data_IF_367150250061
#
_entry.id   IF_367150250061
#
_cell.length_a   1.000
_cell.length_b   1.000
_cell.length_c   1.000
_cell.angle_alpha   90.00
_cell.angle_beta   90.00
_cell.angle_gamma   90.00
#
_symmetry.space_group_name_H-M   'P 1'
#
loop_
_entity.id
_entity.type
_entity.pdbx_description
1 polymer ?
#
# COMPACT_ATOMS: atom_id res chain seq x y z
N UNK A 1 15.40 -8.97 2.15
CA UNK A 1 15.48 -7.67 1.17
C UNK A 1 14.55 -6.58 2.19
N UNK A 2 13.09 -7.00 2.02
CA UNK A 2 12.32 -5.77 2.72
C UNK A 2 12.55 -5.68 4.57
N UNK A 3 12.98 -6.50 5.02
CA UNK A 3 13.00 -6.44 6.43
C UNK A 3 14.12 -5.11 7.20
N UNK A 4 15.18 -4.94 6.37
CA UNK A 4 16.14 -3.65 6.61
C UNK A 4 15.64 -2.30 5.88
N UNK A 5 15.28 -1.63 5.34
CA UNK A 5 14.83 -0.81 5.16
C UNK A 5 13.45 -0.69 6.57
N UNK A 6 12.49 -0.98 6.80
CA UNK A 6 11.51 -1.39 7.54
C UNK A 6 12.23 -1.01 9.07
N UNK A 7 13.51 -1.69 9.54
CA UNK A 7 14.30 -1.66 10.20
C UNK A 7 14.39 -0.02 10.65
N UNK A 8 14.85 0.60 9.43
CA UNK A 8 15.29 1.49 9.40
C UNK A 8 14.55 3.02 9.74
N UNK A 9 13.13 2.15 8.90
CA UNK A 9 11.96 2.76 9.14
C UNK A 9 11.14 3.10 10.64
N UNK A 10 11.30 1.58 11.34
CA UNK A 10 11.26 1.76 12.83
C UNK A 10 11.95 2.40 13.77
N UNK A 11 13.46 2.88 13.57
CA UNK A 11 14.30 3.69 14.31
C UNK A 11 14.22 5.07 13.99
N UNK A 12 13.72 5.66 12.88
CA UNK A 12 13.41 6.49 12.59
C UNK A 12 12.09 7.49 12.94
N UNK A 13 11.08 6.13 13.37
CA UNK A 13 9.58 6.64 13.49
C UNK A 13 8.70 7.30 12.56
N UNK A 14 7.88 8.42 12.45
CA UNK A 14 7.36 9.25 11.86
C UNK A 14 7.52 10.56 12.32
N UNK A 15 8.33 11.12 13.45
CA UNK A 15 8.72 12.24 13.47
C UNK A 15 7.81 12.43 14.59
N UNK A 16 8.39 13.20 16.21
CA UNK A 16 7.95 13.62 17.25
C UNK A 16 6.25 14.43 17.49
N UNK A 17 6.30 15.23 15.92
CA UNK A 17 5.13 16.67 16.30
C UNK A 17 4.08 15.37 15.20
N UNK A 18 3.97 13.99 15.25
CA UNK A 18 2.78 13.69 14.39
C UNK A 18 2.43 12.55 15.97
N UNK A 19 1.16 12.94 16.02
CA UNK A 19 0.47 12.20 17.21
C UNK A 19 -0.16 10.41 16.55
N UNK A 20 0.51 9.95 16.22
CA UNK A 20 0.51 8.54 15.72
C UNK A 20 1.73 7.16 15.66
N UNK A 21 0.88 6.50 16.15
CA UNK A 21 1.56 5.21 16.58
C UNK A 21 1.68 4.16 15.51
N UNK A 22 3.13 4.14 14.89
CA UNK A 22 3.15 3.39 13.88
C UNK A 22 3.79 1.76 14.50
N UNK A 23 2.61 0.83 14.01
CA UNK A 23 3.22 -0.86 14.07
C UNK A 23 3.16 -0.80 12.80
N UNK A 24 4.94 -2.06 12.98
CA UNK A 24 5.20 -2.80 11.69
C UNK A 24 4.72 -3.86 12.13
N UNK A 25 3.99 -4.98 11.02
CA UNK A 25 4.00 -6.29 11.03
C UNK A 25 4.00 -6.87 9.83
N UNK A 26 4.41 -8.00 9.77
CA UNK A 26 5.44 -8.90 8.71
C UNK A 26 4.04 -10.08 8.45
N UNK A 27 3.70 -9.69 7.20
CA UNK A 27 2.53 -9.96 6.64
C UNK A 27 3.62 -11.39 5.87
N UNK A 28 3.24 -13.42 5.50
CA UNK A 28 3.48 -14.07 4.86
C UNK A 28 3.21 -14.10 3.54
N UNK A 29 3.81 -14.25 2.49
CA UNK A 29 3.30 -14.43 1.16
C UNK A 29 1.97 -15.76 0.97
N UNK A 30 1.22 -15.70 1.29
CA UNK A 30 0.46 -16.37 1.74
C UNK A 30 -1.20 -16.10 1.54
N UNK A 31 -1.91 -16.58 0.67
CA UNK A 31 -3.03 -15.68 -0.06
C UNK A 31 -3.87 -16.38 1.26
N UNK A 32 -3.83 -16.97 1.93
CA UNK A 32 -4.92 -18.12 3.44
C UNK A 32 -4.44 -16.80 4.51
N UNK A 33 -3.16 -16.84 4.54
CA UNK A 33 -2.77 -16.37 5.99
C UNK A 33 -3.19 -15.12 5.95
N UNK A 34 -2.46 -14.29 4.72
CA UNK A 34 -3.20 -12.54 4.49
C UNK A 34 -4.50 -12.24 4.27
N UNK A 35 -5.63 -13.18 3.82
CA UNK A 35 -6.77 -13.02 4.26
C UNK A 35 -7.21 -13.34 5.99
N UNK A 36 -6.37 -13.83 6.54
CA UNK A 36 -6.60 -13.78 8.02
C UNK A 36 -6.55 -13.18 8.52
N UNK A 37 -5.27 -12.72 8.51
CA UNK A 37 -4.23 -11.21 8.92
C UNK A 37 -4.84 -9.85 8.48
N UNK A 38 -5.18 -10.12 7.71
CA UNK A 38 -5.67 -8.42 7.02
C UNK A 38 -7.03 -8.25 7.91
N UNK A 39 -7.82 -9.02 7.98
CA UNK A 39 -9.12 -8.95 8.58
C UNK A 39 -8.72 -8.41 9.83
N UNK A 40 -8.10 -9.48 11.11
CA UNK A 40 -7.59 -8.82 12.27
C UNK A 40 -7.60 -7.34 12.23
N UNK A 41 -6.00 -7.09 11.45
CA UNK A 41 -5.56 -5.93 11.59
C UNK A 41 -6.79 -4.85 11.26
N UNK A 42 -7.91 -5.02 10.49
CA UNK A 42 -8.97 -3.77 10.60
C UNK A 42 -10.30 -4.22 11.42
N UNK A 43 -10.08 -5.39 11.78
CA UNK A 43 -11.45 -5.79 13.21
C UNK A 43 -10.46 -5.16 14.62
N UNK A 44 -9.04 -5.73 14.95
CA UNK A 44 -9.04 -5.58 16.35
C UNK A 44 -7.98 -4.36 16.25
N UNK A 45 -7.71 -3.75 15.80
CA UNK A 45 -6.56 -2.20 15.54
C UNK A 45 -7.12 -1.46 14.90
N UNK A 46 -8.32 -1.45 14.13
CA UNK A 46 -8.88 -0.50 13.48
C UNK A 46 -7.88 0.71 13.31
N UNK A 47 -6.89 0.49 12.38
CA UNK A 47 -6.06 1.65 11.93
C UNK A 47 -6.40 2.70 11.26
N UNK A 48 -6.07 4.05 11.13
CA UNK A 48 -6.65 4.99 10.51
C UNK A 48 -6.14 4.65 9.14
N UNK A 49 -4.75 4.26 9.02
CA UNK A 49 -4.18 4.10 7.89
C UNK A 49 -3.24 2.51 7.61
N UNK A 50 -3.58 2.08 6.70
CA UNK A 50 -2.41 0.41 6.35
C UNK A 50 -1.86 1.00 5.18
N UNK A 51 -0.28 0.82 5.38
CA UNK A 51 0.79 1.25 4.27
C UNK A 51 1.42 -0.36 4.07
N UNK A 52 0.55 -0.59 3.27
CA UNK A 52 1.34 -2.15 2.70
C UNK A 52 3.35 -1.84 1.95
N UNK A 53 4.14 -2.41 2.07
CA UNK A 53 5.50 -2.27 1.40
C UNK A 53 5.32 -3.64 0.83
N UNK A 54 5.77 -3.89 -0.46
CA UNK A 54 6.17 -5.07 -1.49
C UNK A 54 7.52 -4.58 -2.05
N UNK A 55 8.18 -5.60 -2.12
CA UNK A 55 9.57 -5.28 -3.20
C UNK A 55 9.16 -6.06 -4.62
N UNK A 56 9.14 -4.97 -5.86
CA UNK A 56 9.44 -5.24 -6.86
C UNK A 56 10.80 -5.13 -7.55
N UNK A 57 11.61 -6.42 -7.51
CA UNK A 57 12.88 -6.89 -8.38
C UNK A 57 13.17 -6.25 -9.07
N UNK A 58 12.40 -5.93 -10.20
CA UNK A 58 12.90 -4.99 -11.39
C UNK A 58 12.24 -3.55 -11.32
N UNK A 59 12.22 -2.96 -10.08
CA UNK A 59 11.62 -1.76 -10.14
C UNK A 59 13.28 -0.67 -10.07
N UNK A 60 13.38 0.13 -10.24
CA UNK A 60 14.49 1.13 -10.05
C UNK A 60 14.07 2.88 -9.15
N UNK A 61 13.10 2.86 -9.25
CA UNK A 61 12.20 3.61 -8.46
C UNK A 61 11.05 3.27 -7.54
N UNK A 62 10.95 3.85 -6.71
CA UNK A 62 9.39 3.92 -6.05
C UNK A 62 8.08 3.70 -6.18
N UNK A 63 6.98 3.07 -6.37
CA UNK A 63 5.53 2.90 -7.15
C UNK A 63 4.83 3.74 -5.80
N UNK A 64 3.98 3.88 -6.15
CA UNK A 64 3.20 4.65 -5.05
C UNK A 64 1.35 3.70 -5.79
N UNK A 65 1.17 2.77 -5.40
CA UNK A 65 -0.38 2.16 -5.94
C UNK A 65 -1.59 2.70 -6.08
N UNK A 66 -2.64 3.22 -6.96
CA UNK A 66 -3.35 4.12 -6.44
C UNK A 66 -4.38 3.09 -6.09
N UNK A 67 -4.73 1.78 -6.77
CA UNK A 67 -5.63 1.13 -6.93
C UNK A 67 -5.31 -0.25 -6.75
N UNK A 68 -6.11 -1.36 -5.83
CA UNK A 68 -6.16 -2.51 -5.91
C UNK A 68 -6.90 -3.44 -7.21
N UNK A 69 -6.96 -4.65 -7.39
CA UNK A 69 -7.90 -4.94 -8.10
C UNK A 69 -8.48 -6.47 -7.74
N UNK A 70 -9.19 -6.90 -8.17
CA UNK A 70 -10.55 -8.52 -7.17
C UNK A 70 -10.13 -9.17 -8.09
N UNK A 71 -9.20 -9.45 -9.31
CA UNK A 71 -9.66 -10.41 -10.07
C UNK A 71 -7.74 -10.64 -10.93
N UNK A 72 -7.21 -11.92 -11.42
CA UNK A 72 -6.24 -11.74 -12.24
C UNK A 72 -5.23 -13.01 -11.22
N UNK A 73 -5.45 -13.07 -10.61
CA UNK A 73 -4.53 -13.82 -9.29
C UNK A 73 -4.43 -15.22 -10.06
N UNK A 74 -3.12 -15.27 -10.78
CA UNK A 74 -2.83 -16.99 -11.33
C UNK A 74 -1.65 -17.85 -10.50
N UNK A 75 -0.84 -16.49 -10.42
CA UNK A 75 0.60 -16.69 -9.87
C UNK A 75 0.14 -17.99 -8.50
N UNK A 76 1.08 -18.84 -7.92
CA UNK A 76 1.26 -19.04 -7.00
C UNK A 76 1.43 -18.85 -5.55
N UNK A 77 1.55 -18.57 -4.59
CA UNK A 77 2.21 -18.38 -3.74
C UNK A 77 3.06 -19.02 -2.93
N UNK A 78 4.04 -18.91 -1.75
CA UNK A 78 5.01 -19.25 -1.24
C UNK A 78 4.42 -21.05 -1.16
N UNK A 79 3.58 -21.64 -0.58
CA UNK A 79 2.85 -22.98 -1.04
C UNK A 79 1.99 -23.27 -1.81
N UNK A 80 2.48 -22.66 -3.29
CA UNK A 80 1.85 -23.40 -4.45
C UNK A 80 0.12 -22.88 -4.48
N UNK A 81 -0.17 -22.40 -3.12
CA UNK A 81 -1.91 -21.86 -3.28
C UNK A 81 -2.19 -20.86 -4.04
N UNK A 82 -3.01 -20.86 -5.61
CA UNK A 82 -3.91 -19.23 -5.60
C UNK A 82 -5.09 -19.52 -5.82
N UNK A 83 -6.02 -18.38 -5.36
CA UNK A 83 -7.44 -18.26 -5.28
C UNK A 83 -8.07 -18.88 -6.36
N UNK A 84 -9.06 -19.23 -6.13
CA UNK A 84 -9.92 -19.87 -7.00
C UNK A 84 -10.69 -19.24 -8.04
N UNK A 85 -10.39 -19.47 -9.23
CA UNK A 85 -10.90 -18.20 -10.47
C UNK A 85 -10.29 -17.08 -10.38
N UNK A 86 -8.83 -17.03 -9.55
CA UNK A 86 -8.36 -16.08 -9.31
C UNK A 86 -9.10 -14.54 -9.07
N UNK A 87 -9.77 -14.65 -8.12
CA UNK A 87 -10.46 -14.01 -7.36
C UNK A 87 -10.52 -13.34 -5.99
N UNK A 88 -10.32 -12.17 -5.53
CA UNK A 88 -9.76 -11.92 -4.08
C UNK A 88 -10.89 -11.89 -3.27
N UNK A 89 -11.95 -11.52 -3.11
CA UNK A 89 -13.26 -11.39 -2.77
C UNK A 89 -14.32 -11.90 -3.59
N UNK A 90 -15.11 -13.28 -3.28
CA UNK A 90 -16.56 -13.16 -4.53
C UNK A 90 -16.96 -11.89 -3.70
N UNK A 91 -17.95 -11.35 -4.65
CA UNK A 91 -19.02 -10.28 -5.32
C UNK A 91 -18.21 -9.06 -4.65
N UNK A 92 -16.87 -8.80 -4.15
CA UNK A 92 -16.19 -7.48 -4.75
C UNK A 92 -16.46 -6.77 -5.37
N UNK A 93 -16.03 -5.61 -6.01
CA UNK A 93 -15.92 -4.51 -6.45
C UNK A 93 -14.66 -5.19 -7.51
N UNK A 94 -14.52 -4.49 -8.99
CA UNK A 94 -13.53 -5.21 -9.79
C UNK A 94 -12.23 -4.47 -9.35
N UNK A 95 -12.46 -3.02 -8.74
CA UNK A 95 -11.21 -2.35 -8.78
C UNK A 95 -12.08 -1.32 -7.55
N UNK A 96 -10.65 -0.75 -6.43
CA UNK A 96 -10.86 0.09 -5.44
C UNK A 96 -10.02 1.01 -5.62
N UNK A 97 -10.05 2.33 -5.42
CA UNK A 97 -9.10 3.00 -5.59
C UNK A 97 -9.18 3.78 -4.03
N UNK A 98 -7.34 3.76 -3.20
CA UNK A 98 -7.09 4.20 -2.04
C UNK A 98 -8.04 5.72 -2.11
N UNK A 99 -8.27 6.18 -0.95
CA UNK A 99 -8.95 7.50 -0.38
C UNK A 99 -7.95 8.32 -0.45
N UNK A 100 -6.15 7.89 -0.19
CA UNK A 100 -4.84 8.72 -0.68
C UNK A 100 -4.93 9.40 -2.28
N UNK A 101 -4.64 10.14 -2.49
CA UNK A 101 -3.81 10.40 -3.33
C UNK A 101 -2.56 10.28 -3.79
N UNK A 102 -2.46 9.33 -4.29
CA UNK A 102 -0.41 8.87 -4.68
C UNK A 102 0.05 10.02 -5.77
N UNK A 103 -0.65 10.58 -6.98
CA UNK A 103 -0.17 11.96 -7.39
C UNK A 103 0.32 12.54 -6.55
N UNK A 104 -0.82 12.90 -5.59
CA UNK A 104 -0.07 14.00 -4.80
C UNK A 104 0.68 13.57 -3.98
N UNK A 105 0.93 12.46 -3.21
CA UNK A 105 1.45 12.30 -2.43
C UNK A 105 3.72 11.99 -3.26
N UNK A 106 3.26 11.50 -4.36
CA UNK A 106 4.32 11.43 -5.22
C UNK A 106 5.10 12.76 -5.72
N UNK A 107 4.47 13.52 -5.73
CA UNK A 107 4.85 15.17 -6.19
C UNK A 107 5.20 15.70 -4.76
N UNK A 108 4.95 15.51 -4.16
CA UNK A 108 5.71 16.05 -2.74
C UNK A 108 6.61 15.29 -1.76
N UNK A 109 6.44 14.02 -1.80
CA UNK A 109 7.31 13.32 -1.44
C UNK A 109 8.83 13.14 -2.23
N UNK A 110 9.73 14.31 -1.95
CA UNK A 110 10.77 14.97 -2.32
C UNK A 110 12.01 14.03 -1.21
N UNK A 111 12.98 13.23 -1.77
CA UNK A 111 14.31 12.26 -0.98
C UNK A 111 14.84 12.48 -2.04
N UNK A 112 16.33 13.09 -1.90
CA UNK A 112 17.36 12.95 -2.73
C UNK A 112 17.66 12.00 -3.42
N UNK A 113 17.97 11.30 -4.71
CA UNK A 113 18.60 9.99 -5.03
C UNK A 113 17.62 8.75 -5.07
N UNK A 114 16.42 9.33 -4.75
CA UNK A 114 14.97 8.48 -5.07
C UNK A 114 14.36 8.75 -5.88
N UNK A 115 13.40 8.34 -6.71
CA UNK A 115 12.89 8.35 -7.67
C UNK A 115 11.43 8.06 -6.92
N UNK A 116 10.24 8.70 -6.93
CA UNK A 116 9.11 8.51 -6.32
C UNK A 116 8.03 8.64 -7.42
N UNK A 117 7.24 7.61 -7.99
CA UNK A 117 6.30 7.63 -9.19
C UNK A 117 5.08 6.63 -8.60
N UNK A 118 3.57 7.31 -8.94
CA UNK A 118 2.42 6.97 -8.99
C UNK A 118 2.11 5.78 -10.14
N UNK A 119 1.52 4.58 -9.33
CA UNK A 119 1.18 3.44 -10.55
C UNK A 119 -0.44 3.36 -10.48
N UNK A 120 -1.05 2.87 -11.10
CA UNK A 120 -2.81 2.35 -10.99
C UNK A 120 -2.66 0.74 -11.31
N UNK A 121 -1.90 0.10 -11.18
CA UNK A 121 -1.56 -1.59 -11.59
C UNK A 121 -0.41 -1.82 -10.60
N UNK A 122 -1.06 -2.29 -9.40
CA UNK A 122 -0.38 -3.41 -8.27
C UNK A 122 0.45 -4.35 -9.03
N UNK A 123 0.38 -5.30 -10.05
CA UNK A 123 0.53 -6.45 -10.32
C UNK A 123 -0.65 -7.27 -9.79
N UNK A 124 -0.79 -8.42 -9.89
CA UNK A 124 -1.70 -9.44 -9.44
C UNK A 124 -1.24 -10.71 -8.68
N UNK A 125 -0.66 -10.31 -7.76
CA UNK A 125 0.20 -11.25 -6.76
C UNK A 125 0.00 -11.39 -5.28
N UNK A 126 0.13 -11.71 -4.10
CA UNK A 126 -0.16 -11.64 -3.28
C UNK A 126 0.47 -10.05 -2.34
N UNK A 127 0.71 -9.34 -2.93
CA UNK A 127 1.10 -7.64 -2.65
C UNK A 127 -0.20 -7.15 -2.95
N UNK A 128 -0.67 -7.27 -4.31
CA UNK A 128 -1.74 -6.26 -4.98
C UNK A 128 -2.88 -7.35 -4.28
N UNK A 129 -3.08 -8.57 -3.46
CA UNK A 129 -4.50 -8.96 -2.86
C UNK A 129 -4.67 -8.48 -1.58
N UNK A 130 -3.19 -8.42 -0.74
CA UNK A 130 -3.24 -7.86 0.13
C UNK A 130 -4.05 -6.57 0.68
N UNK A 131 -3.53 -5.63 -0.41
CA UNK A 131 -3.79 -4.29 -0.08
C UNK A 131 -5.45 -4.10 -0.92
N UNK A 132 -6.03 -5.35 -1.75
CA UNK A 132 -7.13 -4.56 -1.93
C UNK A 132 -8.05 -5.55 -1.14
N UNK A 133 -7.95 -6.17 0.06
CA UNK A 133 -8.67 -6.61 0.99
C UNK A 133 -8.24 -5.40 2.27
N UNK A 134 -7.43 -4.88 2.06
CA UNK A 134 -7.24 -3.54 3.56
C UNK A 134 -7.79 -2.59 2.38
N UNK A 135 -8.37 -2.12 1.17
CA UNK A 135 -8.72 -1.28 0.48
C UNK A 135 -9.97 -1.41 1.06
N UNK A 136 -10.95 -2.88 0.69
CA UNK A 136 -11.99 -3.12 1.48
C UNK A 136 -12.65 -3.34 2.45
N UNK A 137 -11.60 -3.60 3.45
CA UNK A 137 -11.93 -3.35 4.89
C UNK A 137 -11.46 -2.26 5.26
N UNK A 138 -10.88 -1.09 5.09
CA UNK A 138 -10.34 -0.09 5.54
C UNK A 138 -11.19 1.01 4.64
N UNK A 139 -12.49 0.82 3.90
CA UNK A 139 -12.86 1.67 3.23
C UNK A 139 -12.45 2.84 2.48
N UNK A 140 -11.57 2.03 1.94
CA UNK A 140 -9.95 3.16 0.95
C UNK A 140 -9.00 3.53 2.11
N UNK A 141 -8.81 3.14 3.08
CA UNK A 141 -7.83 3.85 4.17
C UNK A 141 -6.52 3.32 3.79
N UNK A 142 -6.20 2.15 2.95
CA UNK A 142 -4.93 1.60 2.43
C UNK A 142 -4.46 2.24 1.63
N UNK A 143 -2.97 1.46 1.48
CA UNK A 143 -2.33 2.21 0.39
C UNK A 143 -1.10 1.13 0.17
N UNK A 144 -0.58 0.77 -1.05
CA UNK A 144 0.11 -0.37 -1.33
C UNK A 144 1.72 0.26 -2.21
N UNK A 145 2.75 0.46 -1.38
CA UNK A 145 4.08 1.14 -1.99
C UNK A 145 5.07 -0.15 -2.43
N UNK A 146 5.46 -0.13 -3.50
CA UNK A 146 6.66 -1.18 -4.43
C UNK A 146 7.81 -0.47 -4.18
N UNK A 147 9.16 -0.99 -3.48
CA UNK A 147 10.49 -0.22 -3.92
C UNK A 147 11.34 -1.70 -4.44
N UNK A 148 12.48 -0.41 -4.81
CA UNK A 148 13.18 -1.27 -6.09
C UNK A 148 13.71 -2.57 -4.71
N UNK A 149 14.47 -3.89 -5.19
CA UNK A 149 15.91 -4.26 -4.23
C UNK A 149 17.04 -3.03 -3.90
N UNK A 150 17.32 -3.30 -2.52
CA UNK A 150 18.66 -2.84 -2.23
C UNK A 150 19.90 -2.83 -3.39
N UNK A 151 20.24 -1.58 -3.68
CA UNK A 151 21.53 -1.94 -4.45
C UNK A 151 22.92 -0.28 -3.59
N UNK A 152 23.40 -0.70 -4.35
CA UNK A 152 24.90 0.33 -3.60
C UNK A 152 24.17 2.03 -3.22
N UNK A 153 23.24 2.20 -4.61
CA UNK A 153 23.00 3.54 -5.22
C UNK A 153 21.43 3.82 -4.12
N UNK A 154 20.71 2.96 -3.50
CA UNK A 154 19.60 2.70 -3.26
C UNK A 154 19.97 1.67 -1.55
N UNK A 155 20.91 2.06 -0.77
CA UNK A 155 20.61 1.55 0.46
C UNK A 155 19.55 1.38 1.57
N UNK A 156 19.21 0.61 2.42
CA UNK A 156 18.36 0.27 3.37
C UNK A 156 17.92 1.67 4.17
N UNK A 157 19.32 2.39 4.42
CA UNK A 157 19.11 3.81 5.17
C UNK A 157 18.04 4.60 4.37
N UNK A 158 18.72 5.14 3.59
CA UNK A 158 17.82 6.19 2.25
C UNK A 158 16.11 5.57 1.96
N UNK A 159 15.96 3.91 1.22
CA UNK A 159 15.11 3.48 1.47
C UNK A 159 13.82 3.66 2.76
N UNK A 160 14.74 3.72 3.89
CA UNK A 160 13.96 4.06 5.18
C UNK A 160 13.52 5.20 5.10
N UNK A 161 14.62 6.47 4.65
CA UNK A 161 14.01 7.40 4.82
C UNK A 161 12.72 8.14 4.06
N UNK A 162 12.90 7.24 2.80
CA UNK A 162 12.26 7.87 1.57
C UNK A 162 10.85 6.96 2.34
N UNK A 163 10.53 5.59 2.43
CA UNK A 163 8.93 5.48 3.06
C UNK A 163 8.79 6.49 4.62
N UNK A 164 9.46 6.81 5.17
CA UNK A 164 9.37 7.72 6.16
C UNK A 164 8.56 9.14 5.31
N UNK A 165 9.14 9.44 4.79
CA UNK A 165 8.66 10.68 3.98
C UNK A 165 7.64 10.71 2.83
N UNK A 166 7.04 9.31 2.47
CA UNK A 166 6.07 9.10 1.81
C UNK A 166 4.71 8.63 2.82
N UNK A 167 5.54 7.96 3.72
CA UNK A 167 4.17 7.53 4.79
C UNK A 167 3.26 9.13 5.06
N UNK A 168 4.26 10.08 5.88
CA UNK A 168 4.28 11.40 6.39
C UNK A 168 3.33 11.89 5.58
N UNK A 169 3.77 11.85 4.08
CA UNK A 169 3.21 12.51 2.77
C UNK A 169 0.99 12.08 2.98
N UNK A 170 1.38 10.68 2.79
CA UNK A 170 0.08 9.97 3.19
C UNK A 170 -0.83 10.22 4.02
N UNK A 171 -0.22 10.47 5.34
CA UNK A 171 -1.10 11.03 6.44
C UNK A 171 -1.44 12.43 6.45
N UNK A 172 -0.97 13.80 6.09
CA UNK A 172 -1.36 14.68 4.94
C UNK A 172 -2.70 14.82 4.12
N UNK A 173 -2.37 13.85 3.39
CA UNK A 173 -3.67 13.69 2.39
C UNK A 173 -4.95 13.07 2.98
N UNK A 174 -4.62 11.97 4.03
CA UNK A 174 -5.32 11.48 4.70
C UNK A 174 -6.44 12.72 5.47
N UNK A 175 -5.71 13.50 6.36
CA UNK A 175 -5.98 14.27 7.22
C UNK A 175 -6.62 15.43 6.02
N UNK A 176 -6.07 15.89 4.97
CA UNK A 176 -6.83 16.79 3.76
C UNK A 176 -8.35 16.23 3.82
N UNK A 177 -8.64 14.72 2.99
CA UNK A 177 -9.63 14.39 2.83
C UNK A 177 -10.43 13.96 4.11
N UNK A 178 -10.08 13.99 4.99
CA UNK A 178 -11.34 13.92 6.11
C UNK A 178 -12.11 15.42 6.54
N UNK A 179 -11.15 16.78 6.09
CA UNK A 179 -11.39 18.07 6.49
C UNK A 179 -12.59 18.45 5.07
N UNK A 180 -12.22 18.13 4.19
CA UNK A 180 -13.06 18.35 3.03
C UNK A 180 -14.43 17.70 2.85
N UNK A 181 -14.85 16.69 3.99
CA UNK A 181 -16.11 15.99 4.00
C UNK A 181 -16.18 14.94 3.05
N UNK A 182 -17.24 14.35 3.03
CA UNK A 182 -17.69 13.35 1.67
C UNK A 182 -18.15 14.25 0.88
N UNK A 183 -17.65 14.45 -0.08
CA UNK A 183 -17.54 15.64 -1.57
C UNK A 183 -18.87 14.58 -1.72
N UNK A 184 -20.03 15.04 -1.43
CA UNK A 184 -21.43 13.95 -2.22
C UNK A 184 -20.66 14.09 -3.75
N UNK A 185 -20.56 13.19 -4.42
CA UNK A 185 -20.25 12.11 -5.48
C UNK A 185 -21.85 12.47 -6.37
N UNK A 186 -22.24 13.52 -6.57
CA UNK A 186 -22.49 13.95 -7.87
C UNK A 186 -21.56 13.47 -9.13
N UNK A 187 -22.26 12.34 -9.67
CA UNK A 187 -21.41 11.56 -10.50
C UNK A 187 -21.46 12.76 -11.96
N UNK A 188 -20.03 13.59 -11.32
CA UNK A 188 -19.49 14.60 -12.54
C UNK A 188 -19.15 13.31 -13.77
N UNK A 189 -19.28 13.37 -14.87
CA UNK A 189 -18.86 12.19 -15.85
C UNK A 189 -16.67 12.29 -15.98
N UNK A 190 -16.60 13.65 -15.48
CA UNK A 190 -15.27 14.02 -15.66
C UNK A 190 -14.28 12.92 -15.20
N UNK A 191 -14.57 12.11 -14.11
CA UNK A 191 -13.99 11.35 -13.33
C UNK A 191 -13.72 9.86 -14.14
N UNK A 192 -14.56 9.59 -15.15
CA UNK A 192 -14.35 8.42 -16.00
C UNK A 192 -13.60 8.64 -17.58
N UNK A 193 -13.32 9.99 -18.02
CA UNK A 193 -12.91 9.78 -18.53
C UNK A 193 -11.60 9.80 -19.00
N UNK A 194 -10.52 9.88 -17.47
CA UNK A 194 -9.35 9.98 -16.92
C UNK A 194 -9.15 8.10 -17.11
N UNK A 195 -10.39 7.49 -16.62
CA UNK A 195 -9.98 6.02 -16.38
C UNK A 195 -9.45 5.52 -18.08
N UNK A 196 -9.58 6.22 -19.18
CA UNK A 196 -8.97 5.70 -20.44
C UNK A 196 -7.74 5.78 -21.04
N UNK A 197 -7.27 6.75 -20.26
CA UNK A 197 -5.78 7.59 -20.90
C UNK A 197 -4.69 7.32 -19.54
N UNK A 198 -4.25 6.33 -19.54
CA UNK A 198 -2.51 6.25 -19.26
C UNK A 198 -2.53 4.63 -18.98
N UNK A 199 -2.74 4.24 -19.62
CA UNK A 199 -2.01 2.52 -20.38
C UNK A 199 -0.21 3.30 -20.50
N UNK A 200 0.79 3.82 -20.12
CA UNK A 200 1.88 3.30 -20.34
C UNK A 200 2.31 2.11 -20.17
N UNK A 201 2.40 0.98 -20.83
CA UNK A 201 2.90 -0.07 -20.29
C UNK A 201 3.84 -0.35 -19.42
N UNK A 202 2.85 -1.12 -18.64
CA UNK A 202 4.41 -1.66 -17.27
C UNK A 202 4.20 -3.38 -17.99
N UNK A 203 4.87 -4.21 -18.76
CA UNK A 203 4.95 -5.43 -18.73
C UNK A 203 5.24 -6.15 -17.49
N UNK A 204 3.61 -7.12 -17.71
CA UNK A 204 3.71 -7.86 -16.50
C UNK A 204 4.70 -8.06 -15.69
N UNK A 205 4.45 -6.96 -14.07
CA UNK A 205 5.32 -7.48 -13.14
C UNK A 205 5.36 -8.59 -12.53
N UNK A 206 6.10 -9.44 -12.61
CA UNK A 206 6.46 -10.89 -11.57
C UNK A 206 6.66 -10.30 -10.55
N UNK A 207 5.86 -10.64 -9.73
CA UNK A 207 6.02 -9.92 -8.40
C UNK A 207 6.84 -11.77 -7.93
N UNK A 208 8.26 -11.72 -7.73
CA UNK A 208 9.14 -12.56 -7.22
C UNK A 208 8.59 -13.52 -6.37
N UNK A 209 8.49 -14.66 -6.10
CA UNK A 209 8.44 -15.28 -4.69
C UNK A 209 9.63 -15.27 -3.22
N UNK A 210 8.92 -14.65 -2.23
CA UNK A 210 9.94 -15.00 -0.81
C UNK A 210 10.21 -13.87 -0.50
N UNK A 211 10.13 -12.82 -0.90
CA UNK A 211 10.44 -11.79 0.01
C UNK A 211 8.83 -11.37 0.76
N UNK A 212 8.74 -11.50 2.26
CA UNK A 212 7.75 -11.28 2.83
C UNK A 212 7.11 -9.73 2.64
N UNK A 213 6.24 -9.70 2.94
CA UNK A 213 5.13 -8.52 2.52
C UNK A 213 5.16 -7.90 4.51
N UNK A 214 5.22 -6.57 4.21
CA UNK A 214 4.88 -5.84 5.33
C UNK A 214 3.99 -5.20 5.08
N UNK A 215 3.03 -4.68 6.19
CA UNK A 215 2.42 -3.59 7.13
C UNK A 215 2.67 -2.70 7.81
N UNK A 216 2.63 -1.35 7.37
CA UNK A 216 2.62 -0.61 8.48
C UNK A 216 1.27 0.48 8.81
N UNK A 217 1.13 0.10 10.11
CA UNK A 217 -0.08 0.42 11.19
C UNK A 217 0.20 2.07 11.66
N UNK A 218 -1.00 2.67 11.14
CA UNK A 218 -0.79 4.25 11.73
C UNK A 218 -2.44 4.37 12.67
N UNK A 219 -2.26 4.71 13.87
CA UNK A 219 -3.15 4.91 14.86
C UNK A 219 -3.14 6.58 15.54
N UNK A 220 -4.05 6.93 15.90
CA UNK A 220 -3.55 7.65 16.67
C UNK A 220 -3.75 7.30 18.36
N UNK A 221 -3.33 8.00 19.15
CA UNK A 221 -2.78 7.52 20.54
C UNK A 221 -4.53 8.04 21.60
N UNK A 222 -5.77 8.35 20.72
CA UNK A 222 -6.34 8.45 21.45
C UNK A 222 -7.50 7.18 21.67
N UNK A 223 -7.41 6.30 20.71
CA UNK A 223 -8.07 5.03 20.33
C UNK A 223 -7.62 4.19 21.20
N UNK A 224 -7.86 4.47 22.78
CA UNK A 224 -7.90 3.27 23.77
C UNK A 224 -9.27 3.09 24.50
N UNK A 225 -9.93 2.08 23.52
CA UNK A 225 -11.19 1.58 23.60
C UNK A 225 -10.74 0.25 25.11
N UNK A 226 -11.08 1.04 26.09
CA UNK A 226 -11.45 -0.15 27.57
C UNK A 226 -11.85 -1.23 26.87
N UNK A 227 -10.67 -2.26 26.84
CA UNK A 227 -11.12 -3.61 27.41
C UNK A 227 -10.93 -4.18 28.79
#
# INVERSE_FOLDING_TARGET
STCFFLQELSKLGLGRDMEVELRILQLPVDYREVKQRVTRIWEDLQPQLVVHVGVDPTAKAIFLEQCGKNWGYRDADIRGFHPERGVCLPDGPEVIASGVSMRAVSRRAVVEGVEVAFSRDAGRYVCDYTYYLSLHHGNGCAALVHVPPLSPSLPASLLGKALQVIIQEMLEETEKARFLGPQTCSASPVWWDDLRLADHGKCRCSCYSGAPLWASKLVHPGAVGNF
#
